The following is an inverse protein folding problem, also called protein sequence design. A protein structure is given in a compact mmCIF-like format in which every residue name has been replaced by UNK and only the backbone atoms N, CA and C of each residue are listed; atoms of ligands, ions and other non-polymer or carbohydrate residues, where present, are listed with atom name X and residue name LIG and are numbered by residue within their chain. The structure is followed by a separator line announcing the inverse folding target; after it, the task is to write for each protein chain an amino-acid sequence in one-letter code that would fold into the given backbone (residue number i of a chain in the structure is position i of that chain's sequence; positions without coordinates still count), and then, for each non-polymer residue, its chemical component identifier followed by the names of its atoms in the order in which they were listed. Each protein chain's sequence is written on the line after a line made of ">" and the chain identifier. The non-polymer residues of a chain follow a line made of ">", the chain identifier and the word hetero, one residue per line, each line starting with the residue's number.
data_IF_903126112469
#
_entry.id   IF_903126112469
#
_cell.length_a   1.000
_cell.length_b   1.000
_cell.length_c   1.000
_cell.angle_alpha   90.00
_cell.angle_beta   90.00
_cell.angle_gamma   90.00
#
_symmetry.space_group_name_H-M   'P 1'
#
loop_
_entity.id
_entity.type
_entity.pdbx_description
1 polymer ?
#
# COMPACT_ATOMS: atom_id res chain seq x y z
N UNK A 1 10.01 6.31 27.19
CA UNK A 1 8.15 6.59 27.36
C UNK A 1 7.63 6.18 26.03
N UNK A 2 8.19 5.67 25.30
CA UNK A 2 7.95 5.26 23.82
C UNK A 2 6.85 3.85 23.88
N UNK A 3 6.61 3.30 25.51
CA UNK A 3 6.00 2.07 25.31
C UNK A 3 4.76 1.59 25.56
N UNK A 4 3.85 2.96 25.49
CA UNK A 4 2.89 2.79 26.45
C UNK A 4 1.71 3.38 25.55
N UNK A 5 1.43 3.49 24.05
CA UNK A 5 0.92 3.37 23.28
C UNK A 5 0.48 2.31 22.03
N UNK A 6 1.31 1.53 22.26
CA UNK A 6 1.08 0.12 21.34
C UNK A 6 -0.33 -0.79 21.13
N UNK A 7 -1.54 -0.25 22.31
CA UNK A 7 -2.36 -0.98 22.55
C UNK A 7 -3.77 -0.40 21.34
N UNK A 8 -3.59 0.04 20.56
CA UNK A 8 -4.73 0.14 19.08
C UNK A 8 -4.33 -0.55 17.93
N UNK A 9 -4.97 -2.01 17.83
CA UNK A 9 -4.36 -2.27 16.21
C UNK A 9 -4.86 -2.01 15.34
N UNK A 10 -6.13 -0.74 15.36
CA UNK A 10 -7.05 -1.20 13.98
C UNK A 10 -6.72 -0.31 12.95
N UNK A 11 -5.75 0.56 12.87
CA UNK A 11 -5.96 1.80 11.77
C UNK A 11 -3.97 2.21 11.20
N UNK A 12 -3.55 1.27 11.31
CA UNK A 12 -2.33 1.85 10.80
C UNK A 12 -1.58 1.05 9.59
N UNK A 13 -1.81 2.36 8.61
CA UNK A 13 -1.22 1.68 7.02
C UNK A 13 0.43 1.94 6.73
N UNK A 14 0.88 1.97 5.44
CA UNK A 14 2.29 1.90 5.06
C UNK A 14 3.05 3.05 5.27
N UNK A 15 2.75 4.08 5.91
CA UNK A 15 2.90 5.22 6.79
C UNK A 15 3.47 5.26 7.93
N UNK A 16 3.50 4.21 8.86
CA UNK A 16 3.42 4.38 10.45
C UNK A 16 5.00 3.97 10.36
N UNK A 17 6.00 3.43 9.50
CA UNK A 17 7.32 2.67 9.58
C UNK A 17 8.38 3.66 10.43
N UNK A 18 8.31 4.84 9.91
CA UNK A 18 9.31 5.97 10.30
C UNK A 18 9.51 5.62 11.89
N UNK A 19 8.46 5.42 12.54
CA UNK A 19 8.63 5.72 13.88
C UNK A 19 9.47 4.36 14.53
N UNK A 20 10.12 3.17 13.40
CA UNK A 20 10.98 2.77 13.46
C UNK A 20 12.49 3.15 13.14
N UNK A 21 12.61 4.39 12.71
CA UNK A 21 13.98 4.70 12.00
C UNK A 21 14.77 4.52 13.41
N UNK A 22 16.21 4.14 13.11
CA UNK A 22 16.91 4.08 13.94
C UNK A 22 17.63 5.40 14.55
N UNK A 23 17.81 5.35 16.23
CA UNK A 23 18.21 6.35 16.52
C UNK A 23 19.72 6.66 16.53
N UNK A 24 20.88 6.45 15.84
CA UNK A 24 21.91 6.38 15.52
C UNK A 24 22.17 5.55 14.34
N UNK A 25 23.31 6.19 14.34
CA UNK A 25 23.98 6.19 12.21
C UNK A 25 24.05 4.79 12.29
N UNK A 26 23.82 4.23 11.44
CA UNK A 26 24.21 2.86 10.92
C UNK A 26 25.14 2.57 9.82
N UNK A 27 25.71 1.48 9.19
CA UNK A 27 27.25 1.40 8.62
C UNK A 27 26.38 2.05 7.25
N UNK A 28 27.04 2.17 6.01
CA UNK A 28 26.60 2.86 4.87
C UNK A 28 26.37 1.31 4.18
N UNK A 29 25.10 1.16 3.48
CA UNK A 29 24.68 0.18 2.45
C UNK A 29 25.64 -0.11 1.23
N UNK A 30 26.58 -1.03 1.25
CA UNK A 30 27.79 -1.50 0.29
C UNK A 30 26.96 -2.73 0.10
N UNK A 31 27.58 -2.99 -1.57
CA UNK A 31 28.10 -4.15 -2.02
C UNK A 31 26.92 -4.62 -3.08
N UNK A 32 25.83 -3.90 -2.54
CA UNK A 32 24.72 -4.17 -3.94
C UNK A 32 25.26 -3.66 -5.80
N UNK A 33 25.94 -2.47 -5.51
CA UNK A 33 26.02 -1.87 -6.80
C UNK A 33 27.24 -2.63 -7.43
N UNK A 34 28.24 -3.56 -6.70
CA UNK A 34 28.58 -4.85 -7.20
C UNK A 34 27.93 -5.67 -7.84
N UNK A 35 26.91 -6.05 -7.95
CA UNK A 35 25.96 -7.06 -8.10
C UNK A 35 25.56 -6.91 -10.13
N UNK A 36 25.59 -7.85 -10.18
CA UNK A 36 24.64 -7.86 -11.86
C UNK A 36 23.33 -7.47 -11.91
N UNK A 37 23.10 -6.96 -12.65
CA UNK A 37 22.26 -6.54 -12.98
C UNK A 37 21.35 -7.97 -14.09
N UNK A 38 19.98 -8.09 -13.13
CA UNK A 38 19.53 -9.30 -13.67
C UNK A 38 18.23 -9.04 -13.52
N UNK A 39 17.19 -9.84 -13.80
CA UNK A 39 15.35 -10.15 -14.16
C UNK A 39 15.40 -9.87 -12.83
N UNK A 40 14.06 -9.50 -12.50
CA UNK A 40 13.09 -9.31 -11.18
C UNK A 40 12.82 -10.91 -10.62
N UNK A 41 13.22 -12.15 -11.25
CA UNK A 41 12.58 -13.72 -10.84
C UNK A 41 14.13 -13.57 -10.27
N UNK A 42 15.37 -13.34 -10.59
CA UNK A 42 16.80 -13.91 -10.52
C UNK A 42 16.60 -13.08 -9.31
N UNK A 43 16.23 -11.89 -9.17
CA UNK A 43 16.56 -10.63 -7.98
C UNK A 43 15.90 -10.86 -6.84
N UNK A 44 14.86 -11.24 -7.05
CA UNK A 44 13.88 -11.98 -5.69
C UNK A 44 14.07 -13.31 -5.50
N UNK A 45 15.10 -14.10 -5.89
CA UNK A 45 15.34 -15.60 -5.45
C UNK A 45 16.30 -15.73 -4.36
N UNK A 46 16.75 -14.99 -3.53
CA UNK A 46 17.19 -14.89 -2.18
C UNK A 46 16.29 -14.57 -1.19
N UNK A 47 15.30 -13.87 -1.94
CA UNK A 47 14.00 -13.27 -0.52
C UNK A 47 12.94 -14.14 -0.53
N UNK A 48 12.95 -15.48 -1.30
CA UNK A 48 11.94 -16.32 -1.84
C UNK A 48 11.40 -16.79 0.10
N UNK A 49 12.55 -17.02 1.38
CA UNK A 49 12.59 -17.43 2.79
C UNK A 49 12.10 -16.33 3.46
N UNK A 50 11.88 -14.80 3.14
CA UNK A 50 11.77 -14.02 3.41
C UNK A 50 10.67 -12.69 3.74
N UNK A 51 10.09 -12.94 2.36
CA UNK A 51 9.24 -12.24 1.81
C UNK A 51 8.21 -13.25 1.22
N UNK A 52 6.78 -13.69 2.20
CA UNK A 52 5.41 -14.11 1.69
C UNK A 52 5.27 -14.34 0.16
N UNK A 53 5.38 -15.36 -0.24
CA UNK A 53 4.66 -15.32 -1.78
C UNK A 53 5.49 -14.24 -3.07
N UNK A 54 6.51 -13.82 -2.37
CA UNK A 54 7.34 -13.01 -3.44
C UNK A 54 7.33 -13.56 -4.97
N UNK A 55 7.19 -15.04 -5.16
CA UNK A 55 7.13 -15.27 -6.29
C UNK A 55 5.99 -15.24 -6.84
N UNK A 56 4.85 -15.81 -6.28
CA UNK A 56 3.51 -15.30 -6.95
C UNK A 56 3.56 -13.70 -7.61
N UNK A 57 3.70 -12.82 -6.59
CA UNK A 57 3.43 -11.58 -6.42
C UNK A 57 4.20 -10.80 -7.69
N UNK A 58 5.85 -10.95 -7.69
CA UNK A 58 6.72 -11.07 -9.40
C UNK A 58 5.36 -11.28 -10.74
N UNK A 59 5.09 -12.34 -10.61
CA UNK A 59 4.54 -12.95 -11.82
C UNK A 59 3.39 -12.20 -12.03
N UNK A 60 2.60 -11.93 -11.12
CA UNK A 60 1.43 -11.02 -11.26
C UNK A 60 1.97 -9.59 -12.00
N UNK A 61 2.76 -9.12 -11.41
CA UNK A 61 3.20 -7.46 -12.03
C UNK A 61 4.37 -7.58 -13.06
N UNK A 62 4.62 -8.24 -13.04
CA UNK A 62 5.41 -8.81 -14.39
C UNK A 62 4.16 -8.50 -15.81
N UNK A 63 3.40 -9.05 -15.48
CA UNK A 63 2.05 -9.44 -16.96
C UNK A 63 1.23 -7.80 -16.98
N UNK A 64 1.73 -6.71 -15.77
CA UNK A 64 1.40 -5.35 -16.08
C UNK A 64 2.25 -4.44 -16.44
N UNK A 65 3.58 -5.03 -16.56
CA UNK A 65 4.92 -3.96 -16.72
C UNK A 65 5.53 -4.66 -18.04
N UNK A 66 4.70 -5.37 -18.62
CA UNK A 66 5.20 -5.97 -20.21
C UNK A 66 5.83 -4.27 -21.19
N UNK A 67 5.33 -3.11 -20.95
CA UNK A 67 5.03 -2.33 -22.04
C UNK A 67 5.26 -1.20 -21.42
N UNK A 68 6.79 -0.94 -20.44
CA UNK A 68 6.19 0.70 -19.52
C UNK A 68 6.56 2.04 -20.55
N UNK A 69 5.87 2.56 -20.64
CA UNK A 69 5.72 4.09 -21.25
C UNK A 69 7.24 5.29 -21.31
N UNK A 70 8.03 4.75 -20.24
CA UNK A 70 9.45 5.02 -20.20
C UNK A 70 10.92 4.24 -20.43
N UNK A 71 11.75 4.95 -20.41
CA UNK A 71 12.90 3.98 -20.14
C UNK A 71 13.27 2.97 -19.91
N UNK A 72 12.16 2.37 -18.72
CA UNK A 72 12.73 1.33 -18.21
C UNK A 72 12.71 0.16 -18.74
N UNK A 73 13.42 -0.80 -18.42
CA UNK A 73 12.89 -2.18 -18.76
C UNK A 73 11.90 -2.54 -17.99
N UNK A 74 11.20 -4.08 -18.82
CA UNK A 74 10.10 -4.56 -18.12
C UNK A 74 10.23 -4.65 -16.18
N UNK A 75 11.31 -5.29 -16.38
CA UNK A 75 11.99 -5.76 -14.95
C UNK A 75 11.97 -4.54 -13.79
N UNK A 76 13.11 -3.59 -14.85
CA UNK A 76 12.68 -2.34 -13.84
C UNK A 76 11.72 -1.96 -13.56
N UNK A 77 10.66 -1.77 -14.17
CA UNK A 77 9.69 -1.04 -13.88
C UNK A 77 8.99 -1.80 -12.86
N UNK A 78 8.75 -2.84 -13.12
CA UNK A 78 7.80 -4.25 -12.23
C UNK A 78 9.10 -4.10 -10.90
N UNK A 79 9.98 -3.70 -10.53
CA UNK A 79 10.55 -3.77 -9.97
C UNK A 79 10.55 -2.76 -8.57
N UNK A 80 10.13 -1.62 -9.23
CA UNK A 80 9.29 -0.18 -8.42
C UNK A 80 7.97 -0.73 -8.29
N UNK A 81 6.78 -1.11 -9.10
CA UNK A 81 5.47 -1.96 -8.29
C UNK A 81 5.53 -2.82 -7.52
N UNK A 82 6.49 -3.49 -7.49
CA UNK A 82 6.77 -4.67 -6.70
C UNK A 82 6.88 -3.84 -4.94
N UNK A 83 7.62 -2.76 -4.86
CA UNK A 83 7.78 -2.11 -3.79
C UNK A 83 6.60 -1.37 -3.40
N UNK A 84 5.79 -1.07 -4.21
CA UNK A 84 4.56 -0.39 -3.70
C UNK A 84 3.71 -1.34 -3.74
N UNK A 85 3.11 -2.73 -3.86
CA UNK A 85 2.21 -3.49 -3.63
C UNK A 85 1.86 -3.24 -1.81
N UNK A 86 0.74 -3.85 -1.98
CA UNK A 86 0.43 -4.01 -0.41
C UNK A 86 0.36 -5.27 -0.05
N UNK A 87 0.82 -5.56 0.85
CA UNK A 87 0.70 -6.62 1.45
C UNK A 87 -0.62 -7.31 2.59
N UNK A 88 -0.48 -8.26 2.68
CA UNK A 88 -2.41 -8.91 3.30
C UNK A 88 -2.30 -8.67 4.76
N UNK A 89 -1.02 -7.94 5.29
CA UNK A 89 -0.57 -8.09 6.41
C UNK A 89 0.81 -6.94 7.00
N UNK A 90 0.10 -5.79 7.18
CA UNK A 90 1.44 -4.94 7.69
C UNK A 90 2.76 -5.10 7.29
N UNK A 91 2.89 -6.78 8.45
CA UNK A 91 4.68 -6.90 8.70
C UNK A 91 5.02 -7.79 7.65
N UNK A 92 4.10 -7.83 6.61
CA UNK A 92 4.53 -9.02 5.85
C UNK A 92 4.69 -8.32 4.61
N UNK A 93 4.14 -7.47 4.24
CA UNK A 93 4.50 -6.64 2.49
C UNK A 93 6.14 -6.89 2.52
N UNK A 94 6.03 -6.61 1.16
CA UNK A 94 7.23 -6.68 0.51
C UNK A 94 8.13 -5.12 0.95
N UNK A 95 7.17 -3.86 1.37
CA UNK A 95 7.72 -2.72 1.41
C UNK A 95 8.18 -3.32 2.85
N UNK A 96 7.09 -3.32 3.35
CA UNK A 96 7.35 -3.58 5.27
C UNK A 96 8.90 -4.18 5.72
N UNK A 97 9.20 -5.36 4.67
CA UNK A 97 10.48 -6.21 5.15
C UNK A 97 11.00 -5.31 4.71
N UNK A 98 11.30 -5.22 3.67
CA UNK A 98 12.57 -4.00 2.77
C UNK A 98 12.88 -2.97 3.59
N UNK A 99 11.82 -2.44 4.10
CA UNK A 99 12.08 -1.05 4.66
C UNK A 99 12.67 -1.11 6.29
N UNK A 100 11.94 -2.20 7.36
CA UNK A 100 12.53 -2.74 8.50
C UNK A 100 14.21 -3.75 8.17
N UNK A 101 14.11 -4.05 7.22
CA UNK A 101 15.60 -4.59 6.56
C UNK A 101 16.50 -3.16 6.08
N UNK A 102 16.45 -2.34 5.75
CA UNK A 102 17.34 -1.48 5.78
C UNK A 102 17.54 -0.17 6.97
N UNK A 103 17.02 -0.91 7.76
CA UNK A 103 16.53 -0.13 9.09
C UNK A 103 17.79 -1.24 10.41
N UNK A 104 18.09 -2.04 9.98
CA UNK A 104 19.00 -3.33 10.83
C UNK A 104 20.23 -2.40 10.95
N UNK A 105 20.58 -2.74 12.29
CA UNK A 105 22.04 -2.59 12.53
C UNK A 105 22.74 -3.68 11.65
N UNK A 106 22.45 -4.80 11.46
CA UNK A 106 22.78 -6.13 11.44
C UNK A 106 23.31 -5.93 9.50
N UNK A 107 24.05 -5.18 9.23
CA UNK A 107 23.92 -5.21 7.47
C UNK A 107 24.42 -6.52 7.03
N UNK A 108 24.43 -7.62 7.42
CA UNK A 108 24.30 -8.86 6.70
C UNK A 108 23.10 -9.56 6.63
N UNK A 109 22.05 -9.01 7.26
CA UNK A 109 20.79 -8.95 6.60
C UNK A 109 20.59 -8.32 5.33
N UNK A 110 21.13 -7.37 4.90
CA UNK A 110 20.89 -6.71 3.78
C UNK A 110 21.07 -7.82 2.14
N UNK A 111 22.14 -8.86 2.88
CA UNK A 111 23.06 -9.53 1.54
C UNK A 111 21.82 -10.23 0.67
N UNK A 112 20.67 -10.76 1.20
CA UNK A 112 19.88 -11.29 0.19
C UNK A 112 19.11 -10.25 -0.31
N UNK A 113 18.84 -9.13 -0.23
CA UNK A 113 18.29 -7.90 -1.11
C UNK A 113 19.10 -7.68 -1.91
N UNK A 114 20.37 -7.39 -2.32
CA UNK A 114 21.18 -7.03 -3.32
C UNK A 114 21.26 -7.11 -4.42
N UNK A 115 20.76 -8.05 -4.89
CA UNK A 115 20.18 -7.70 -6.50
C UNK A 115 19.22 -7.22 -6.52
N UNK A 116 18.23 -7.45 -5.61
CA UNK A 116 16.78 -6.59 -5.91
C UNK A 116 17.31 -5.24 -5.69
N UNK A 117 17.80 -4.44 -4.64
CA UNK A 117 18.72 -3.32 -4.97
C UNK A 117 19.21 -3.02 -5.98
N UNK A 118 20.05 -3.47 -5.99
CA UNK A 118 20.84 -3.39 -7.83
C UNK A 118 19.23 -2.75 -8.72
N UNK A 119 18.84 -4.07 -9.00
CA UNK A 119 17.79 -3.59 -9.88
C UNK A 119 16.93 -2.66 -9.88
N UNK A 120 15.92 -2.44 -8.90
CA UNK A 120 15.54 -1.15 -8.38
C UNK A 120 15.85 -0.02 -8.16
N UNK A 121 17.15 0.31 -7.70
CA UNK A 121 18.28 1.43 -7.86
C UNK A 121 18.58 2.38 -8.92
N UNK A 122 18.80 0.63 -9.87
CA UNK A 122 18.75 1.48 -11.35
C UNK A 122 17.71 1.71 -12.01
N UNK A 123 16.54 1.27 -11.44
CA UNK A 123 15.34 1.53 -12.28
C UNK A 123 15.27 2.95 -11.39
N UNK A 124 15.15 3.64 -10.62
CA UNK A 124 14.94 4.67 -10.43
C UNK A 124 16.13 5.80 -10.63
N UNK A 125 17.06 5.33 -10.77
CA UNK A 125 18.50 6.36 -11.63
C UNK A 125 17.98 6.63 -12.83
N UNK A 126 17.19 5.66 -13.94
CA UNK A 126 16.68 6.17 -15.23
C UNK A 126 15.72 7.59 -14.94
N UNK A 127 14.59 7.15 -13.95
CA UNK A 127 13.67 8.24 -13.79
C UNK A 127 14.25 9.45 -13.39
N UNK A 128 13.25 10.92 -14.38
CA UNK A 128 13.69 11.64 -13.84
C UNK A 128 13.45 12.29 -12.50
N UNK A 129 14.61 12.67 -11.79
CA UNK A 129 14.17 13.43 -10.94
C UNK A 129 12.91 14.71 -10.27
N UNK A 130 12.07 14.39 -9.30
CA UNK A 130 11.24 15.89 -9.19
C UNK A 130 11.76 17.40 -9.79
N UNK A 131 10.81 17.95 -9.94
CA UNK A 131 11.22 19.71 -9.91
C UNK A 131 12.10 20.15 -8.73
N UNK A 132 12.67 20.69 -9.34
CA UNK A 132 13.91 21.57 -7.83
C UNK A 132 12.69 22.37 -6.81
N UNK A 133 12.95 22.27 -5.49
CA UNK A 133 12.12 22.92 -5.05
C UNK A 133 11.33 22.15 -4.73
N UNK A 134 10.58 20.97 -5.09
CA UNK A 134 9.33 20.23 -4.87
C UNK A 134 8.90 20.01 -3.35
N UNK A 135 7.77 20.02 -2.69
CA UNK A 135 7.56 19.84 -1.51
C UNK A 135 6.42 18.79 -1.78
N UNK A 136 7.36 17.37 -0.90
CA UNK A 136 6.51 16.11 -1.02
C UNK A 136 5.92 16.03 0.46
N UNK A 137 4.67 15.34 1.01
CA UNK A 137 4.16 15.09 2.17
C UNK A 137 4.22 14.16 2.02
N UNK A 138 4.08 13.65 3.85
CA UNK A 138 3.96 12.08 4.04
C UNK A 138 3.25 12.28 5.71
N UNK A 139 1.97 11.78 5.81
CA UNK A 139 1.29 11.68 7.14
C UNK A 139 1.34 10.72 7.73
N UNK A 140 1.50 10.20 9.09
CA UNK A 140 1.41 8.98 10.28
C UNK A 140 0.26 9.83 11.16
N UNK A 141 0.17 8.31 11.52
CA UNK A 141 -1.10 8.28 12.62
C UNK A 141 -0.62 8.05 14.04
N UNK A 142 0.81 8.66 14.24
CA UNK A 142 1.40 9.19 15.48
C UNK A 142 1.91 10.90 15.60
N UNK A 143 2.08 10.99 17.33
CA UNK A 143 2.66 11.97 17.77
C UNK A 143 4.14 11.56 17.82
N UNK A 144 5.17 12.38 16.73
CA UNK A 144 6.66 12.30 16.80
C UNK A 144 7.28 13.66 16.95
N UNK A 145 5.96 14.03 17.67
CA UNK A 145 6.92 15.84 17.76
C UNK A 145 8.52 15.76 18.70
N UNK A 146 8.74 14.69 19.72
CA UNK A 146 9.75 14.65 20.24
C UNK A 146 10.77 14.25 19.82
N UNK A 147 10.52 13.26 18.54
CA UNK A 147 11.46 12.28 17.89
C UNK A 147 12.21 13.49 17.10
N UNK A 148 11.41 14.54 16.80
CA UNK A 148 12.22 15.53 15.74
C UNK A 148 12.14 16.78 16.21
N UNK A 149 13.13 17.16 17.23
CA UNK A 149 13.03 18.53 17.42
C UNK A 149 13.58 19.29 16.22
N UNK A 150 13.47 20.90 16.33
CA UNK A 150 14.20 21.75 15.51
C UNK A 150 15.37 21.96 15.18
N UNK A 151 15.85 21.98 14.27
CA UNK A 151 17.28 21.77 14.04
C UNK A 151 18.27 20.30 14.22
N UNK A 152 17.55 19.49 14.13
CA UNK A 152 18.14 17.95 14.17
C UNK A 152 18.10 17.38 13.19
N UNK A 153 19.76 16.74 12.61
CA UNK A 153 19.71 16.00 11.29
C UNK A 153 19.95 14.85 11.57
N UNK A 154 19.17 13.94 10.48
CA UNK A 154 19.07 12.75 11.05
C UNK A 154 18.88 12.13 9.78
N UNK A 155 19.01 10.38 9.42
CA UNK A 155 19.04 9.68 8.30
C UNK A 155 17.49 9.05 7.96
N UNK A 156 17.30 9.13 6.65
CA UNK A 156 15.73 8.04 7.08
C UNK A 156 16.23 6.49 6.12
N UNK A 157 16.66 5.68 6.32
CA UNK A 157 16.93 4.73 6.04
C UNK A 157 16.26 3.50 4.91
N UNK A 158 15.15 3.68 5.41
CA UNK A 158 13.99 3.01 4.81
C UNK A 158 13.65 4.00 3.17
N UNK A 159 13.53 3.40 1.94
CA UNK A 159 12.69 4.14 1.36
C UNK A 159 11.05 4.94 2.16
N UNK A 160 11.10 6.08 1.34
CA UNK A 160 9.72 6.66 1.74
C UNK A 160 9.10 7.31 0.92
N UNK A 161 8.05 6.40 1.29
CA UNK A 161 6.27 7.15 -0.31
C UNK A 161 5.87 8.13 0.45
N UNK A 162 5.49 9.73 -0.53
CA UNK A 162 5.29 10.45 -0.30
C UNK A 162 4.57 10.94 -1.54
N UNK A 163 3.63 11.74 -1.11
CA UNK A 163 2.52 12.50 -1.88
C UNK A 163 2.97 13.89 -2.08
N UNK A 164 2.61 14.28 -3.65
CA UNK A 164 2.58 15.93 -3.80
C UNK A 164 1.35 16.65 -3.62
N UNK A 165 0.19 15.55 -4.03
CA UNK A 165 -1.19 16.19 -3.27
C UNK A 165 -1.56 16.42 -1.93
N UNK A 166 -1.78 17.21 -1.09
CA UNK A 166 -2.37 17.57 0.18
C UNK A 166 -3.66 16.95 0.27
N UNK A 167 -4.71 16.52 -1.01
CA UNK A 167 -5.92 16.35 -0.45
C UNK A 167 -5.66 14.49 -0.68
N UNK A 168 -4.69 14.09 -0.81
CA UNK A 168 -4.56 12.64 -0.18
C UNK A 168 -4.39 12.15 0.95
N UNK A 169 -3.84 13.37 1.91
CA UNK A 169 -3.42 13.28 2.97
C UNK A 169 -4.37 13.64 4.41
N UNK A 170 -5.88 14.28 3.67
CA UNK A 170 -7.18 14.37 4.33
C UNK A 170 -7.86 12.55 4.50
N UNK A 171 -7.21 11.84 3.35
CA UNK A 171 -7.71 10.23 3.82
C UNK A 171 -7.18 9.90 4.86
N UNK A 172 -8.85 9.30 5.52
CA UNK A 172 -8.08 7.93 6.34
C UNK A 172 -6.75 7.33 6.51
N UNK A 173 -6.57 6.48 5.24
CA UNK A 173 -5.61 5.59 5.30
C UNK A 173 -4.40 6.27 5.13
N UNK A 174 -4.19 7.16 5.44
CA UNK A 174 -2.86 8.12 4.87
C UNK A 174 -2.41 8.83 6.53
N UNK A 175 -3.36 10.12 6.62
CA UNK A 175 -3.38 10.82 7.83
C UNK A 175 -4.40 11.06 8.79
N UNK A 176 -5.70 10.68 8.28
CA UNK A 176 -6.45 10.77 8.55
C UNK A 176 -7.24 12.42 9.28
N UNK A 177 -8.33 12.65 10.15
CA UNK A 177 -9.08 13.76 10.56
C UNK A 177 -8.90 13.92 11.67
N UNK A 178 -8.60 12.79 12.63
CA UNK A 178 -8.45 12.71 14.54
C UNK A 178 -7.56 11.89 14.87
N UNK A 179 -7.15 12.23 16.15
CA UNK A 179 -6.33 11.19 16.83
C UNK A 179 -4.52 11.81 16.77
N UNK A 180 -3.85 11.28 17.06
CA UNK A 180 -2.75 11.65 17.27
C UNK A 180 -1.86 11.40 16.06
N UNK A 181 -0.98 12.65 15.34
CA UNK A 181 -0.61 12.91 14.15
C UNK A 181 -0.06 13.66 13.65
N UNK A 182 1.29 13.02 12.93
CA UNK A 182 2.23 14.13 12.55
C UNK A 182 2.26 13.89 10.74
N UNK A 183 2.18 15.27 10.31
CA UNK A 183 2.55 15.68 8.42
C UNK A 183 3.60 15.68 8.24
N UNK A 184 4.41 15.48 7.47
CA UNK A 184 5.94 15.70 7.18
C UNK A 184 5.80 16.73 6.01
N UNK A 185 6.24 17.79 5.95
CA UNK A 185 6.52 18.49 4.60
C UNK A 185 7.66 18.87 4.55
N UNK A 186 8.41 17.48 3.31
CA UNK A 186 9.43 17.52 3.00
C UNK A 186 9.96 18.65 1.52
N UNK A 187 10.85 19.27 1.56
CA UNK A 187 12.18 20.04 0.64
C UNK A 187 12.76 18.97 0.31
N UNK A 188 12.52 18.57 -0.78
CA UNK A 188 13.41 17.23 -1.32
C UNK A 188 13.53 17.92 -3.10
N UNK A 189 14.76 17.08 -3.23
CA UNK A 189 15.29 17.39 -5.19
C UNK A 189 15.95 16.23 -5.35
N UNK A 190 15.97 15.03 -4.70
CA UNK A 190 16.09 13.41 -5.15
C UNK A 190 15.16 12.50 -5.40
N UNK A 191 14.22 13.13 -4.57
CA UNK A 191 12.73 12.24 -5.44
C UNK A 191 12.35 11.68 -6.53
N UNK A 192 11.68 10.75 -6.41
CA UNK A 192 11.34 10.13 -7.86
C UNK A 192 9.85 9.93 -7.78
N UNK A 193 9.04 10.51 -8.65
CA UNK A 193 8.00 10.30 -9.69
C UNK A 193 7.53 8.77 -9.80
N UNK A 194 6.83 8.19 -9.01
CA UNK A 194 6.57 6.69 -9.53
C UNK A 194 5.20 6.57 -10.04
N UNK A 195 4.66 7.46 -10.11
CA UNK A 195 3.21 7.53 -10.29
C UNK A 195 2.71 6.23 -11.74
N UNK A 196 3.95 6.50 -12.63
CA UNK A 196 3.38 5.47 -14.01
C UNK A 196 3.81 4.09 -13.63
N UNK A 197 4.38 3.66 -12.54
CA UNK A 197 4.88 2.51 -12.15
C UNK A 197 4.54 1.74 -10.52
N UNK A 198 3.75 2.49 -9.89
CA UNK A 198 3.31 2.36 -8.73
C UNK A 198 2.32 1.61 -9.01
N UNK A 199 1.61 0.60 -7.74
CA UNK A 199 0.53 -0.10 -7.64
C UNK A 199 -0.28 0.95 -7.19
N UNK A 200 -0.57 2.03 -6.74
CA UNK A 200 -1.54 2.84 -6.40
C UNK A 200 -1.06 4.32 -7.58
N UNK A 201 -2.10 4.47 -8.88
CA UNK A 201 -1.77 5.37 -9.48
C UNK A 201 -2.64 6.49 -9.07
N UNK A 202 -3.34 6.90 -8.17
CA UNK A 202 -4.18 8.20 -7.49
C UNK A 202 -3.63 9.09 -6.86
N UNK A 203 -2.30 8.52 -6.20
CA UNK A 203 -1.91 9.29 -5.12
C UNK A 203 -0.42 10.11 -5.54
N UNK A 204 -0.16 10.17 -6.73
CA UNK A 204 0.91 10.81 -7.37
C UNK A 204 1.91 10.77 -6.44
N UNK A 205 2.75 9.41 -6.46
CA UNK A 205 3.70 9.09 -5.44
C UNK A 205 4.95 9.60 -5.76
N UNK A 206 5.50 9.94 -4.95
CA UNK A 206 6.74 10.71 -5.08
C UNK A 206 7.81 8.92 -4.19
N UNK A 207 8.42 8.58 -4.62
CA UNK A 207 9.59 7.71 -3.71
C UNK A 207 11.20 8.49 -3.32
N UNK A 208 10.86 8.49 -2.17
CA UNK A 208 12.46 9.21 -1.39
C UNK A 208 13.15 8.18 -1.16
N UNK A 209 14.64 7.69 -2.09
CA UNK A 209 15.26 6.96 -1.79
C UNK A 209 15.79 6.21 0.07
N UNK A 210 16.45 5.38 -0.25
CA UNK A 210 17.04 4.79 1.17
C UNK A 210 17.94 5.78 1.42
N UNK A 211 18.51 5.79 2.83
CA UNK A 211 19.49 7.19 2.98
C UNK A 211 19.53 7.93 2.74
N UNK A 212 18.35 8.77 2.54
CA UNK A 212 18.11 10.18 2.59
C UNK A 212 18.43 10.84 3.96
N UNK A 213 18.90 11.89 3.78
CA UNK A 213 19.80 12.80 5.05
C UNK A 213 18.33 13.87 5.08
N UNK A 214 18.34 14.07 6.22
CA UNK A 214 17.42 15.51 6.53
C UNK A 214 17.26 16.49 7.77
N UNK A 215 17.14 17.52 7.55
CA UNK A 215 17.11 18.35 8.51
C UNK A 215 15.72 18.88 9.07
N UNK A 216 15.19 18.81 10.45
CA UNK A 216 14.21 19.33 10.81
C UNK A 216 14.35 20.89 11.12
N UNK A 217 13.81 21.63 9.92
CA UNK A 217 13.62 23.48 9.97
C UNK A 217 12.59 23.87 10.82
N UNK A 218 11.72 23.17 10.76
CA UNK A 218 10.77 23.88 11.75
C UNK A 218 9.61 22.97 12.13
N UNK A 219 8.87 23.35 13.39
CA UNK A 219 7.83 22.10 13.99
C UNK A 219 6.90 23.23 14.66
N UNK A 220 6.10 22.68 13.99
CA UNK A 220 4.31 23.43 14.59
C UNK A 220 3.20 22.32 14.88
N UNK A 221 2.69 22.79 15.84
CA UNK A 221 1.25 22.37 16.13
C UNK A 221 -0.07 23.33 15.86
N UNK A 222 -0.87 22.60 14.85
CA UNK A 222 -2.17 23.11 14.48
C UNK A 222 -3.13 23.06 15.73
N UNK A 223 -3.44 21.39 16.41
CA UNK A 223 -4.26 21.21 16.91
C UNK A 223 -3.59 19.98 18.25
N UNK A 224 -3.99 19.72 19.31
CA UNK A 224 -3.38 18.95 20.18
C UNK A 224 -3.04 17.76 19.93
N UNK A 225 -4.38 17.57 18.49
CA UNK A 225 -3.66 15.97 17.80
C UNK A 225 -2.60 16.33 16.58
N UNK A 226 -2.53 17.43 15.97
CA UNK A 226 -1.81 17.21 14.86
C UNK A 226 -0.44 18.22 14.74
N UNK A 227 0.50 17.56 14.89
CA UNK A 227 1.86 18.42 14.61
C UNK A 227 2.36 18.13 13.23
N UNK A 228 3.07 19.04 12.28
CA UNK A 228 3.94 19.61 11.93
C UNK A 228 5.19 19.64 11.39
N UNK A 229 5.93 18.52 11.07
CA UNK A 229 7.39 18.60 10.90
C UNK A 229 7.74 19.36 9.61
N UNK A 230 8.52 20.06 8.98
CA UNK A 230 8.85 20.85 7.79
C UNK A 230 10.77 20.56 7.92
N UNK A 231 10.52 19.45 6.98
CA UNK A 231 12.14 18.78 6.83
C UNK A 231 12.33 19.28 5.35
N UNK A 232 13.88 19.34 5.56
CA UNK A 232 14.89 19.45 4.05
C UNK A 232 15.95 18.85 4.10
N UNK A 233 15.99 17.97 2.89
CA UNK A 233 17.26 17.45 2.37
C UNK A 233 18.44 17.77 2.08
N UNK A 234 19.25 17.58 2.75
CA UNK A 234 20.32 17.84 2.98
C UNK A 234 21.55 16.65 2.62
N UNK A 235 22.40 17.15 2.13
CA UNK A 235 23.63 16.02 1.38
C UNK A 235 24.59 15.63 2.77
N UNK A 236 24.77 14.18 2.92
CA UNK A 236 25.20 13.67 3.43
C UNK A 236 26.85 14.02 3.64
N UNK A 237 27.76 14.18 4.71
CA UNK A 237 29.11 14.32 4.24
C UNK A 237 30.01 13.29 3.94
N UNK A 238 29.54 12.35 3.72
CA UNK A 238 29.53 11.06 2.91
C UNK A 238 29.10 9.87 1.91
N UNK A 239 28.76 9.31 1.28
CA UNK A 239 28.00 7.75 0.73
C UNK A 239 27.35 7.06 1.45
N UNK A 240 26.14 7.07 1.73
CA UNK A 240 25.29 6.36 3.05
C UNK A 240 24.65 5.17 2.00
N UNK A 241 24.74 5.36 0.90
CA UNK A 241 24.57 4.43 -0.26
C UNK A 241 25.46 4.70 -1.11
N UNK A 242 25.85 3.12 -1.09
CA UNK A 242 27.45 3.17 -2.62
C UNK A 242 26.77 3.63 -4.11
N UNK A 243 27.12 4.46 -4.53
CA UNK A 243 26.70 5.04 -6.14
C UNK A 243 27.17 3.72 -6.92
N UNK A 244 25.73 3.24 -8.04
CA UNK A 244 25.73 2.72 -9.16
C UNK A 244 27.11 3.10 -10.38
N UNK A 245 27.71 1.94 -10.32
CA UNK A 245 28.62 1.82 -11.52
C UNK A 245 28.28 2.96 -13.19
N UNK A 246 29.06 3.79 -13.61
CA UNK A 246 28.65 4.14 -15.12
C UNK A 246 27.39 5.32 -14.77
N UNK A 247 26.64 5.10 -13.83
CA UNK A 247 25.18 6.61 -13.75
C UNK A 247 26.75 7.83 -13.30
N UNK A 248 26.35 8.98 -14.07
CA UNK A 248 26.97 10.13 -13.43
C UNK A 248 26.34 10.80 -12.40
N UNK A 249 27.30 11.33 -11.47
CA UNK A 249 26.78 12.28 -10.30
C UNK A 249 25.75 13.12 -10.78
N UNK A 250 24.41 13.20 -10.19
CA UNK A 250 23.52 14.78 -10.49
C UNK A 250 24.16 15.94 -11.01
N UNK A 251 25.06 15.90 -11.47
CA UNK A 251 26.18 17.57 -11.54
C UNK A 251 25.90 17.54 -13.42
N UNK A 252 25.28 16.30 -14.02
CA UNK A 252 25.47 16.48 -15.34
C UNK A 252 24.21 15.94 -15.91
N UNK A 253 23.39 16.20 -15.59
CA UNK A 253 21.73 16.22 -16.28
C UNK A 253 20.90 17.10 -16.03
N UNK A 254 21.17 18.69 -16.68
CA UNK A 254 20.21 19.61 -17.78
C UNK A 254 20.62 20.00 -19.02
N UNK A 255 19.87 19.14 -19.67
CA UNK A 255 19.14 20.27 -21.05
C UNK A 255 18.57 19.24 -21.61
N UNK A 256 17.50 19.65 -22.21
CA UNK A 256 16.36 19.19 -22.83
C UNK A 256 14.85 18.22 -22.08
N UNK A 257 13.92 18.74 -21.92
CA UNK A 257 12.66 18.72 -21.95
C UNK A 257 11.94 19.93 -23.00
N UNK A 258 11.45 19.32 -24.05
CA UNK A 258 9.74 20.15 -23.90
C UNK A 258 9.63 19.44 -24.88
N UNK A 259 8.56 18.69 -25.21
CA UNK A 259 7.01 18.40 -26.03
C UNK A 259 6.58 17.09 -26.19
N UNK A 260 5.35 16.66 -25.44
CA UNK A 260 4.45 16.49 -26.13
C UNK A 260 3.13 16.47 -24.99
N UNK A 261 2.00 17.41 -25.13
CA UNK A 261 0.53 17.26 -25.06
C UNK A 261 0.09 16.03 -24.94
N UNK A 262 -0.58 16.68 -23.10
CA UNK A 262 -1.97 15.58 -22.71
C UNK A 262 -3.27 15.11 -23.99
N UNK A 263 -3.52 14.02 -23.05
CA UNK A 263 -5.27 13.49 -23.44
C UNK A 263 -5.89 13.14 -22.76
N UNK A 264 -7.12 13.69 -22.02
CA UNK A 264 -8.11 13.57 -21.54
C UNK A 264 -8.53 12.59 -20.56
N UNK A 265 -8.69 12.35 -19.73
CA UNK A 265 -10.15 11.68 -18.72
C UNK A 265 -10.60 10.43 -18.81
N UNK A 266 -10.34 9.75 -17.42
CA UNK A 266 -11.38 8.79 -17.22
C UNK A 266 -12.44 7.66 -18.07
N UNK A 267 -11.61 6.72 -18.13
CA UNK A 267 -12.31 5.47 -18.39
C UNK A 267 -11.24 4.28 -18.54
N UNK A 268 -10.71 4.16 -16.88
CA UNK A 268 -10.10 2.68 -16.94
C UNK A 268 -10.24 2.02 -15.77
N UNK A 269 -11.30 1.38 -15.43
CA UNK A 269 -10.74 0.40 -14.55
C UNK A 269 -12.05 -0.91 -14.43
N UNK A 270 -12.93 -1.55 -15.60
CA UNK A 270 -13.71 -2.43 -15.43
C UNK A 270 -13.05 -3.93 -15.94
N UNK A 271 -13.47 -4.81 -14.87
CA UNK A 271 -13.17 -6.36 -15.01
C UNK A 271 -14.38 -6.46 -15.84
N UNK A 272 -14.29 -6.78 -17.36
CA UNK A 272 -15.67 -6.68 -18.41
C UNK A 272 -15.57 -7.66 -18.25
N UNK A 273 -14.94 -9.07 -17.91
CA UNK A 273 -15.40 -10.63 -17.93
C UNK A 273 -16.33 -10.46 -16.92
N UNK A 274 -15.98 -9.96 -15.43
CA UNK A 274 -16.97 -10.36 -14.48
C UNK A 274 -18.42 -10.01 -14.75
N UNK A 275 -18.27 -8.41 -15.05
CA UNK A 275 -19.51 -7.61 -15.77
C UNK A 275 -20.22 -8.36 -16.51
N UNK A 276 -19.92 -8.96 -17.47
CA UNK A 276 -20.67 -9.83 -18.34
C UNK A 276 -21.06 -10.98 -17.88
N UNK A 277 -19.98 -11.63 -16.74
CA UNK A 277 -20.77 -13.08 -16.11
C UNK A 277 -22.00 -12.93 -15.16
N UNK A 278 -22.13 -11.88 -14.22
CA UNK A 278 -23.20 -11.28 -13.59
C UNK A 278 -23.96 -11.09 -14.60
N UNK A 279 -24.00 -10.49 -15.41
CA UNK A 279 -25.10 -10.02 -16.29
C UNK A 279 -25.89 -11.66 -17.20
N UNK A 280 -24.92 -12.50 -17.70
CA UNK A 280 -25.63 -13.94 -17.88
C UNK A 280 -26.00 -14.77 -16.60
N UNK A 281 -25.89 -14.12 -15.79
CA UNK A 281 -27.25 -15.01 -14.33
C UNK A 281 -28.11 -14.55 -14.72
N UNK A 282 -29.01 -15.27 -14.74
CA UNK A 282 -30.69 -15.54 -14.74
C UNK A 282 -30.66 -14.38 -13.33
N UNK A 283 -31.74 -13.42 -13.44
CA UNK A 283 -32.19 -12.33 -12.16
C UNK A 283 -32.95 -13.40 -11.09
N UNK A 284 -32.60 -13.31 -9.73
CA UNK A 284 -33.35 -13.71 -8.92
C UNK A 284 -32.42 -15.23 -8.49
N UNK A 285 -31.68 -15.36 -8.94
CA UNK A 285 -30.69 -16.69 -9.37
C UNK A 285 -29.54 -16.69 -8.51
N UNK A 286 -28.66 -18.27 -9.03
CA UNK A 286 -27.22 -18.29 -8.53
C UNK A 286 -26.21 -17.78 -8.70
N UNK A 287 -25.51 -16.40 -8.77
CA UNK A 287 -23.99 -16.22 -9.17
C UNK A 287 -22.77 -16.47 -8.25
N UNK A 288 -22.65 -17.96 -9.53
CA UNK A 288 -21.23 -18.60 -8.68
C UNK A 288 -20.10 -17.70 -9.15
N UNK A 289 -19.29 -17.30 -8.56
CA UNK A 289 -17.70 -16.80 -8.63
C UNK A 289 -16.83 -17.75 -7.74
N UNK A 290 -17.24 -18.95 -7.39
CA UNK A 290 -16.14 -19.55 -6.95
C UNK A 290 -14.43 -19.25 -7.65
N UNK A 291 -13.62 -19.37 -6.90
CA UNK A 291 -11.79 -19.29 -7.57
C UNK A 291 -12.35 -18.50 -8.74
N UNK A 292 -12.43 -17.17 -8.84
CA UNK A 292 -12.21 -16.15 -9.81
C UNK A 292 -11.44 -15.34 -9.23
N UNK A 293 -10.30 -15.54 -8.10
CA UNK A 293 -9.23 -14.91 -7.92
C UNK A 293 -9.98 -13.05 -7.80
N UNK A 294 -11.04 -12.71 -7.37
CA UNK A 294 -11.93 -11.30 -6.66
C UNK A 294 -11.11 -11.04 -6.18
N UNK A 295 -11.14 -9.86 -5.97
CA UNK A 295 -10.50 -9.06 -5.01
C UNK A 295 -10.89 -8.12 -4.47
N UNK A 296 -11.16 -7.07 -3.49
CA UNK A 296 -11.86 -5.81 -3.04
C UNK A 296 -11.63 -4.84 -4.07
N UNK A 297 -11.29 -4.69 -5.64
CA UNK A 297 -11.55 -3.97 -6.02
C UNK A 297 -13.07 -4.26 -6.95
N UNK A 298 -12.32 -5.58 -7.29
CA UNK A 298 -13.56 -6.38 -8.13
C UNK A 298 -15.18 -6.68 -7.29
N UNK A 299 -15.20 -6.19 -5.83
CA UNK A 299 -16.08 -5.77 -5.27
C UNK A 299 -17.41 -5.01 -5.28
N UNK A 300 -16.90 -4.09 -5.96
CA UNK A 300 -17.71 -2.55 -6.47
C UNK A 300 -18.51 -3.64 -7.97
N UNK A 301 -17.51 -4.16 -8.44
CA UNK A 301 -18.63 -4.87 -9.65
C UNK A 301 -19.44 -5.38 -9.00
N UNK A 302 -19.09 -6.79 -8.17
CA UNK A 302 -20.42 -7.54 -7.56
C UNK A 302 -21.65 -6.96 -6.55
N UNK A 303 -20.27 -5.84 -6.07
CA UNK A 303 -21.68 -5.09 -4.83
C UNK A 303 -22.84 -4.23 -6.08
N UNK A 304 -22.23 -3.82 -6.54
CA UNK A 304 -23.26 -3.11 -7.99
C UNK A 304 -23.97 -4.14 -8.70
N UNK A 305 -23.49 -5.23 -9.68
CA UNK A 305 -24.09 -5.68 -10.27
C UNK A 305 -24.98 -7.10 -10.10
N UNK A 306 -24.40 -7.30 -8.85
CA UNK A 306 -25.17 -8.78 -8.18
C UNK A 306 -25.97 -7.96 -6.78
N UNK A 307 -26.29 -7.46 -6.19
CA UNK A 307 -26.42 -7.13 -4.71
C UNK A 307 -27.37 -5.70 -5.22
N UNK A 308 -26.97 -4.74 -5.68
CA UNK A 308 -27.32 -3.56 -5.18
C UNK A 308 -28.60 -3.52 -6.66
N UNK A 309 -28.37 -3.71 -8.06
CA UNK A 309 -29.24 -4.47 -9.08
C UNK A 309 -30.03 -5.31 -8.61
N UNK A 310 -29.75 -6.38 -7.32
CA UNK A 310 -30.82 -7.48 -6.90
C UNK A 310 -31.18 -8.09 -8.12
N UNK A 311 -29.73 -8.67 -8.61
CA UNK A 311 -29.52 -10.05 -9.76
C UNK A 311 -29.79 -11.00 -9.33
N UNK A 312 -29.35 -11.42 -8.21
CA UNK A 312 -29.34 -12.64 -7.63
C UNK A 312 -30.08 -12.72 -6.30
N UNK A 313 -30.32 -14.06 -5.77
CA UNK A 313 -30.98 -14.77 -4.41
C UNK A 313 -29.73 -15.48 -3.73
N UNK A 314 -28.72 -16.04 -4.45
CA UNK A 314 -27.54 -16.22 -4.06
C UNK A 314 -26.04 -15.98 -4.36
N UNK A 315 -25.70 -16.06 -3.68
CA UNK A 315 -24.43 -14.89 -4.33
C UNK A 315 -22.81 -16.36 -3.88
N UNK A 316 -21.85 -17.28 -4.28
CA UNK A 316 -21.41 -17.97 -4.14
C UNK A 316 -19.87 -17.44 -4.33
N UNK A 317 -19.47 -16.34 -3.40
CA UNK A 317 -18.16 -16.22 -3.44
C UNK A 317 -16.56 -16.81 -2.45
N UNK A 318 -16.54 -18.11 -2.94
CA UNK A 318 -15.92 -19.00 -1.50
C UNK A 318 -14.64 -19.03 -2.91
N UNK A 319 -12.93 -19.54 -2.07
CA UNK A 319 -12.30 -19.49 -2.45
C UNK A 319 -11.63 -18.35 -3.22
N UNK A 320 -11.85 -16.99 -2.81
CA UNK A 320 -11.12 -15.54 -3.87
C UNK A 320 -10.24 -15.20 -2.85
N UNK A 321 -9.80 -13.98 -3.22
CA UNK A 321 -8.95 -12.81 -2.42
C UNK A 321 -10.02 -11.75 -1.90
N UNK A 322 -11.22 -11.87 -1.41
CA UNK A 322 -11.90 -10.74 -0.56
C UNK A 322 -11.37 -10.89 0.51
N UNK A 323 -11.05 -9.72 0.92
CA UNK A 323 -10.65 -8.98 2.26
C UNK A 323 -11.48 -8.31 2.93
N UNK A 324 -11.15 -7.66 4.58
CA UNK A 324 -12.13 -7.21 4.90
C UNK A 324 -12.80 -6.10 4.22
N UNK A 325 -11.62 -5.33 3.27
CA UNK A 325 -12.60 -4.47 2.71
C UNK A 325 -13.42 -4.74 1.69
N UNK A 326 -13.33 -5.73 0.70
CA UNK A 326 -14.19 -6.05 -0.13
C UNK A 326 -15.29 -6.73 0.80
N UNK A 327 -15.42 -6.87 1.79
CA UNK A 327 -16.73 -7.62 2.73
C UNK A 327 -17.37 -6.42 3.06
N UNK A 328 -16.68 -5.11 3.76
CA UNK A 328 -17.29 -4.00 3.89
C UNK A 328 -17.99 -2.86 2.66
N UNK A 329 -17.45 -3.34 1.16
CA UNK A 329 -18.00 -3.16 0.26
C UNK A 329 -19.57 -3.67 -0.10
N UNK A 330 -19.62 -5.16 0.05
CA UNK A 330 -20.78 -5.90 0.12
C UNK A 330 -21.42 -6.06 0.90
N UNK A 331 -21.52 -5.65 2.42
CA UNK A 331 -21.71 -5.04 3.88
C UNK A 331 -22.51 -3.86 3.04
N UNK A 332 -22.35 -3.08 2.75
CA UNK A 332 -22.91 -1.91 2.45
C UNK A 332 -23.91 -1.84 1.64
N UNK A 333 -23.26 -2.94 0.29
CA UNK A 333 -24.42 -2.95 -0.33
C UNK A 333 -25.67 -3.66 -0.18
N UNK A 334 -25.87 -4.48 1.25
CA UNK A 334 -26.44 -5.29 1.49
C UNK A 334 -27.83 -3.97 2.74
N UNK A 335 -27.13 -3.24 2.82
CA UNK A 335 -27.89 -2.64 3.69
C UNK A 335 -29.56 -2.17 3.21
N UNK A 336 -29.60 -2.10 2.10
CA UNK A 336 -30.97 -1.85 1.30
C UNK A 336 -31.54 -2.91 0.68
N UNK A 337 -30.31 -4.32 0.59
CA UNK A 337 -30.83 -5.53 -0.38
C UNK A 337 -31.73 -6.08 0.18
N UNK A 338 -33.01 -6.28 -0.82
CA UNK A 338 -34.02 -7.23 -0.60
C UNK A 338 -34.20 -9.00 -1.06
N UNK A 339 -33.39 -9.06 -1.59
CA UNK A 339 -33.06 -10.24 -2.74
C UNK A 339 -32.54 -11.19 -2.57
N UNK A 340 -31.19 -11.10 -1.66
CA UNK A 340 -30.43 -11.87 -1.52
C UNK A 340 -30.74 -13.01 -0.14
N UNK A 341 -30.44 -14.03 -0.17
CA UNK A 341 -30.87 -15.05 0.83
C UNK A 341 -29.80 -15.66 1.15
N UNK A 342 -29.04 -16.09 0.87
CA UNK A 342 -27.82 -16.56 0.89
C UNK A 342 -26.47 -16.05 0.36
N UNK A 343 -25.06 -15.44 1.57
CA UNK A 343 -24.01 -15.13 1.29
C UNK A 343 -23.26 -16.52 1.41
N UNK A 344 -22.22 -16.58 0.36
CA UNK A 344 -20.78 -17.56 1.02
C UNK A 344 -20.12 -16.96 0.80
N UNK A 345 -19.21 -16.55 1.50
CA UNK A 345 -17.67 -16.12 1.62
C UNK A 345 -16.37 -17.04 1.96
N UNK A 346 -17.44 -18.44 2.14
CA UNK A 346 -16.09 -19.23 2.51
C UNK A 346 -14.73 -19.30 1.93
N UNK A 347 -13.56 -19.56 3.29
CA UNK A 347 -12.38 -19.53 2.39
C UNK A 347 -11.80 -18.48 1.60
N UNK A 348 -11.72 -16.90 2.35
CA UNK A 348 -11.17 -15.63 2.08
C UNK A 348 -10.58 -14.87 3.21
N UNK A 349 -10.24 -13.92 3.12
CA UNK A 349 -9.31 -13.07 3.93
C UNK A 349 -10.26 -11.85 5.14
N UNK A 350 -11.90 -12.42 5.19
CA UNK A 350 -12.40 -11.49 5.47
C UNK A 350 -11.92 -10.64 7.19
N UNK A 351 -11.48 -11.30 8.11
CA UNK A 351 -10.70 -11.06 9.35
C UNK A 351 -12.05 -10.40 9.78
N UNK A 352 -12.00 -10.03 11.51
CA UNK A 352 -12.66 -9.43 12.17
C UNK A 352 -13.12 -8.29 12.18
N UNK A 353 -12.39 -7.49 10.74
CA UNK A 353 -12.71 -6.01 10.41
C UNK A 353 -14.03 -6.55 9.34
N UNK A 354 -13.98 -7.33 8.68
CA UNK A 354 -14.88 -7.31 7.66
C UNK A 354 -16.11 -7.90 7.89
N UNK A 355 -16.01 -8.68 9.23
CA UNK A 355 -17.01 -9.56 9.84
C UNK A 355 -18.00 -8.55 10.83
N UNK A 356 -16.91 -7.53 11.21
CA UNK A 356 -17.75 -6.65 12.08
C UNK A 356 -18.42 -5.19 11.08
N UNK A 357 -18.06 -5.23 9.86
CA UNK A 357 -19.13 -4.17 9.37
C UNK A 357 -19.74 -4.85 8.69
N UNK A 358 -19.94 -6.33 8.40
CA UNK A 358 -20.97 -7.23 8.09
C UNK A 358 -22.08 -7.40 8.72
N UNK A 359 -21.68 -7.66 10.20
CA UNK A 359 -22.27 -7.83 11.63
C UNK A 359 -23.38 -6.68 11.99
N UNK A 360 -22.77 -5.16 11.79
CA UNK A 360 -22.79 -3.91 12.25
C UNK A 360 -24.39 -3.97 10.88
N UNK A 361 -24.00 -4.04 9.68
CA UNK A 361 -25.09 -4.06 8.61
C UNK A 361 -26.21 -5.26 8.68
N UNK A 362 -25.68 -6.37 9.27
CA UNK A 362 -26.81 -7.34 9.52
C UNK A 362 -27.94 -6.96 10.34
N UNK A 363 -27.60 -6.31 10.80
CA UNK A 363 -28.31 -6.14 13.06
C UNK A 363 -29.09 -4.93 12.70
N UNK A 364 -28.57 -3.79 11.92
CA UNK A 364 -29.36 -2.86 11.33
C UNK A 364 -30.84 -2.66 10.30
N UNK A 365 -30.42 -3.32 9.25
CA UNK A 365 -31.39 -3.38 7.91
C UNK A 365 -31.48 -4.53 7.07
N UNK A 366 -30.87 -5.98 7.70
CA UNK A 366 -31.14 -7.33 7.20
C UNK A 366 -31.92 -8.16 7.52
N UNK A 367 -33.62 -8.20 6.71
CA UNK A 367 -34.80 -9.18 6.87
C UNK A 367 -34.61 -10.19 6.03
N UNK A 368 -33.36 -10.60 5.11
CA UNK A 368 -34.02 -11.50 3.66
C UNK A 368 -32.36 -12.40 3.78
N UNK A 369 -31.53 -12.19 4.37
CA UNK A 369 -30.66 -12.93 4.16
C UNK A 369 -30.80 -14.21 5.53
N UNK A 370 -30.65 -15.56 4.78
CA UNK A 370 -30.88 -16.48 5.78
C UNK A 370 -29.68 -17.32 5.71
N UNK A 371 -28.98 -17.25 5.35
CA UNK A 371 -27.63 -18.29 5.09
C UNK A 371 -26.19 -17.59 4.94
N UNK A 372 -25.32 -17.18 5.93
CA UNK A 372 -24.39 -16.66 6.02
C UNK A 372 -23.13 -17.92 6.34
N UNK A 373 -22.34 -17.87 5.08
CA UNK A 373 -21.27 -18.72 5.69
C UNK A 373 -19.74 -18.35 5.26
N UNK A 374 -19.14 -18.22 6.68
CA UNK A 374 -17.95 -17.45 6.98
C UNK A 374 -16.69 -18.51 7.27
N UNK A 375 -16.43 -19.54 7.20
CA UNK A 375 -15.53 -20.46 7.51
C UNK A 375 -14.01 -20.36 7.15
N UNK A 376 -12.92 -20.72 7.57
CA UNK A 376 -12.30 -20.36 6.80
C UNK A 376 -11.47 -19.20 6.29
N UNK A 377 -12.56 -17.85 6.91
CA UNK A 377 -11.98 -16.27 7.10
C UNK A 377 -10.78 -15.73 7.69
N UNK A 378 -10.18 -16.22 8.70
CA UNK A 378 -9.30 -15.55 9.54
C UNK A 378 -9.96 -15.31 10.61
N UNK A 379 -11.24 -15.38 10.90
CA UNK A 379 -12.13 -15.08 12.00
C UNK A 379 -11.72 -15.39 13.61
N UNK A 380 -11.69 -14.03 14.48
CA UNK A 380 -10.58 -14.37 15.56
C UNK A 380 -12.24 -14.49 16.61
N UNK A 381 -12.00 -14.82 18.08
CA UNK A 381 -12.84 -14.84 18.90
C UNK A 381 -13.15 -13.08 19.28
N UNK A 382 -12.86 -12.45 18.76
CA UNK A 382 -13.17 -10.82 18.87
C UNK A 382 -14.05 -11.05 17.74
N UNK A 383 -14.05 -11.33 16.50
CA UNK A 383 -14.90 -11.47 15.25
C UNK A 383 -16.00 -12.03 15.44
N UNK A 384 -15.78 -13.28 16.03
CA UNK A 384 -17.20 -14.02 16.58
C UNK A 384 -17.76 -13.57 17.80
N UNK A 385 -17.53 -12.41 18.40
CA UNK A 385 -18.11 -11.41 19.41
C UNK A 385 -19.09 -10.62 18.29
N UNK A 386 -18.38 -10.09 17.75
CA UNK A 386 -19.40 -9.28 16.82
C UNK A 386 -20.91 -9.97 15.79
N UNK A 387 -20.26 -10.98 15.61
CA UNK A 387 -21.53 -12.15 15.31
C UNK A 387 -22.20 -12.35 16.21
N UNK A 388 -22.05 -12.57 17.70
CA UNK A 388 -23.19 -13.16 18.32
C UNK A 388 -23.85 -11.95 19.00
N UNK A 389 -23.04 -10.35 18.85
CA UNK A 389 -23.97 -9.22 19.66
C UNK A 389 -25.07 -8.99 18.25
N UNK A 390 -24.26 -9.33 16.84
CA UNK A 390 -25.58 -9.00 15.44
C UNK A 390 -26.67 -10.21 15.88
N UNK A 391 -26.23 -11.72 16.23
CA UNK A 391 -27.22 -12.38 16.59
C UNK A 391 -28.72 -12.39 17.18
N UNK A 392 -27.91 -11.22 18.44
CA UNK A 392 -29.16 -10.98 19.61
C UNK A 392 -29.50 -9.91 19.12
N UNK A 393 -29.41 -9.13 18.14
CA UNK A 393 -30.37 -8.23 17.64
C UNK A 393 -31.01 -8.24 16.39
N UNK A 394 -31.14 -9.83 15.50
CA UNK A 394 -31.75 -9.87 14.68
C UNK A 394 -32.92 -10.61 15.30
N UNK A 395 -33.75 -10.15 16.07
CA UNK A 395 -34.63 -11.08 16.82
C UNK A 395 -35.74 -12.04 14.81
N UNK A 396 -35.09 -12.61 14.52
CA UNK A 396 -36.32 -13.43 13.74
C UNK A 396 -35.44 -14.81 12.47
#
# INVERSE_FOLDING_TARGET
>A
MALVYADNPTLNGRFSDVATEPCTMLMPIEGYEKMPLVSLEKAVKPLRLLVPDVRRTVWIIKQRCENPLDELSPDESASIMLYTTEGTCRDDSFYSILNSTLRTEDRTKLRPWFLYLKLVLTALSKLPPIERHTTVYRGIRLDMSREYPQGKTFVWWGFSSCTTSIDVLEQELFLGKTGPRTLFIIECNSGKSIRRHSYIEKENEVLLLPTIQLQVIACSSHSDDLHIIQLKEVKPPYHLLMPLPGHPSPEKASKNFFSMILPRSYEIYQNVELVERIAKAKPHSLIDLERQFLTNHDMNIVAEQAVINKQCSILYLPNNRIASQGVSILARALHDNTSLERLDIFSNCVGDVGVASLAQVLAENNSTLKSLKLGWNRITDKGAGYLAEMLKKIEH
#
